data_IF_897217875689
#
_entry.id   IF_897217875689
#
_cell.length_a   1.000
_cell.length_b   1.000
_cell.length_c   1.000
_cell.angle_alpha   90.00
_cell.angle_beta   90.00
_cell.angle_gamma   90.00
#
_symmetry.space_group_name_H-M   'P 1'
#
loop_
_entity.id
_entity.type
_entity.pdbx_description
1 polymer ?
#
# COMPACT_ATOMS: atom_id res chain seq x y z
N UNK A 1 -25.36 -4.17 67.80
CA UNK A 1 -24.90 -3.24 68.85
C UNK A 1 -26.22 -2.83 69.53
N UNK A 2 -25.78 -2.79 70.99
CA UNK A 2 -27.10 -3.40 72.18
C UNK A 2 -27.24 -1.67 72.72
N UNK A 3 -28.30 -1.84 72.74
CA UNK A 3 -28.49 -0.82 74.25
C UNK A 3 -27.92 -1.00 75.65
N UNK A 4 -26.92 -0.56 76.23
CA UNK A 4 -26.26 -1.06 77.56
C UNK A 4 -26.98 -1.28 78.66
N UNK A 5 -28.61 -0.35 78.81
CA UNK A 5 -28.81 0.25 79.51
C UNK A 5 -30.25 -1.05 80.18
N UNK A 6 -30.31 -1.46 78.80
CA UNK A 6 -31.50 -1.95 78.45
C UNK A 6 -31.38 -3.41 78.15
N UNK A 7 -30.24 -3.79 77.72
CA UNK A 7 -29.92 -5.15 76.98
C UNK A 7 -30.96 -5.32 75.47
N UNK A 8 -31.16 -4.31 75.18
CA UNK A 8 -31.73 -4.63 74.48
C UNK A 8 -31.10 -4.51 72.72
N UNK A 9 -31.29 -5.54 72.01
CA UNK A 9 -30.13 -4.80 70.71
C UNK A 9 -30.66 -4.06 69.52
N UNK A 10 -30.17 -2.82 69.18
CA UNK A 10 -30.39 -1.81 68.75
C UNK A 10 -30.15 -1.99 67.31
N UNK A 11 -29.40 -2.99 67.04
CA UNK A 11 -29.54 -3.32 64.96
C UNK A 11 -28.03 -4.41 65.11
N UNK A 12 -28.76 -4.90 64.23
CA UNK A 12 -28.15 -6.24 63.76
C UNK A 12 -27.35 -6.19 62.42
N UNK A 13 -26.11 -6.05 62.28
CA UNK A 13 -25.36 -6.21 60.33
C UNK A 13 -24.52 -7.24 60.31
N UNK A 14 -25.26 -7.63 58.90
CA UNK A 14 -24.83 -9.14 58.69
C UNK A 14 -23.42 -8.61 57.50
N UNK A 15 -22.44 -9.43 58.39
CA UNK A 15 -21.27 -8.86 57.52
C UNK A 15 -20.95 -10.69 56.61
N UNK A 16 -21.63 -11.63 56.77
CA UNK A 16 -21.50 -12.60 55.50
C UNK A 16 -20.73 -14.11 55.98
N UNK A 17 -19.72 -13.95 56.31
CA UNK A 17 -19.20 -14.89 57.44
C UNK A 17 -18.31 -14.39 58.77
N UNK A 18 -17.76 -15.25 59.46
CA UNK A 18 -17.25 -15.16 60.81
C UNK A 18 -16.06 -13.78 60.81
N UNK A 19 -16.76 -13.53 61.60
CA UNK A 19 -16.19 -11.50 62.29
C UNK A 19 -15.16 -12.03 63.02
N UNK A 20 -13.88 -11.61 62.62
CA UNK A 20 -12.40 -12.09 63.42
C UNK A 20 -12.18 -10.42 63.94
N UNK A 21 -12.19 -9.50 63.62
CA UNK A 21 -12.36 -7.94 64.26
C UNK A 21 -13.33 -7.24 64.08
N UNK A 22 -13.18 -6.12 64.98
CA UNK A 22 -14.16 -5.26 64.66
C UNK A 22 -13.22 -4.09 65.94
N UNK A 23 -13.38 -2.93 64.66
CA UNK A 23 -12.93 -1.28 65.34
C UNK A 23 -13.84 -0.22 65.76
N UNK A 24 -13.87 0.59 65.84
CA UNK A 24 -14.86 1.92 66.02
C UNK A 24 -13.98 2.90 65.85
N UNK A 25 -14.52 3.99 64.65
CA UNK A 25 -13.52 4.90 64.62
C UNK A 25 -13.95 6.30 66.00
N UNK A 26 -12.66 6.70 66.16
CA UNK A 26 -12.96 7.68 67.56
C UNK A 26 -13.84 8.60 67.33
N UNK A 27 -14.44 9.17 66.58
CA UNK A 27 -16.24 9.75 66.37
C UNK A 27 -17.12 9.40 66.71
N UNK A 28 -17.04 8.05 66.57
CA UNK A 28 -17.96 6.92 66.85
C UNK A 28 -19.38 6.94 65.68
N UNK A 29 -18.59 7.69 64.49
CA UNK A 29 -19.72 8.12 63.55
C UNK A 29 -19.72 6.71 62.76
N UNK A 30 -19.01 6.22 62.40
CA UNK A 30 -17.89 4.89 61.71
C UNK A 30 -17.69 3.73 62.94
N UNK A 31 -17.48 2.42 61.88
CA UNK A 31 -17.05 1.26 62.87
C UNK A 31 -16.90 0.28 61.64
N UNK A 32 -15.53 -0.78 61.67
CA UNK A 32 -15.56 -1.50 60.65
C UNK A 32 -15.55 -2.67 61.41
N UNK A 33 -16.08 -3.80 60.39
CA UNK A 33 -15.54 -5.72 60.51
C UNK A 33 -14.91 -5.80 59.82
N UNK A 34 -13.92 -7.33 59.99
CA UNK A 34 -13.53 -7.47 59.46
C UNK A 34 -13.64 -9.09 59.71
N UNK A 35 -13.57 -10.27 58.57
CA UNK A 35 -13.94 -11.10 58.65
C UNK A 35 -12.86 -12.81 57.78
N UNK A 36 -13.28 -13.67 57.99
CA UNK A 36 -12.61 -14.72 57.43
C UNK A 36 -12.92 -15.47 56.34
N UNK A 37 -14.13 -14.50 55.51
CA UNK A 37 -14.75 -14.43 54.61
C UNK A 37 -13.89 -13.55 53.42
N UNK A 38 -12.42 -13.15 53.78
CA UNK A 38 -11.89 -12.23 53.39
C UNK A 38 -12.02 -10.35 53.10
N UNK A 39 -13.21 -9.98 53.69
CA UNK A 39 -13.50 -8.80 53.45
C UNK A 39 -13.76 -8.12 54.76
N UNK A 40 -13.17 -6.78 54.66
CA UNK A 40 -13.77 -6.07 56.12
C UNK A 40 -14.77 -4.88 55.32
N UNK A 41 -15.73 -4.98 56.24
CA UNK A 41 -17.36 -3.78 56.40
C UNK A 41 -16.47 -2.43 56.44
N UNK A 42 -16.70 -1.58 55.57
CA UNK A 42 -17.01 -0.20 56.62
C UNK A 42 -18.49 0.18 56.62
N UNK A 43 -18.88 0.73 57.91
CA UNK A 43 -20.70 0.91 57.96
C UNK A 43 -20.63 2.60 58.78
N UNK A 44 -21.61 2.77 58.15
CA UNK A 44 -22.00 4.17 59.20
C UNK A 44 -22.48 3.57 60.36
N UNK A 45 -22.34 4.47 61.71
CA UNK A 45 -22.61 3.50 62.80
C UNK A 45 -23.98 4.36 63.19
N UNK A 46 -24.53 5.30 62.48
CA UNK A 46 -25.86 5.97 62.74
C UNK A 46 -27.60 4.99 62.41
N UNK A 47 -27.28 4.82 61.31
CA UNK A 47 -28.32 3.66 60.49
C UNK A 47 -27.33 2.25 60.20
N UNK A 48 -26.66 1.50 60.17
CA UNK A 48 -25.83 0.92 60.05
C UNK A 48 -25.57 0.41 58.80
N UNK A 49 -25.81 1.14 57.83
CA UNK A 49 -25.46 0.94 56.55
C UNK A 49 -24.30 0.65 55.87
N UNK A 50 -24.00 -0.09 55.26
CA UNK A 50 -22.71 -0.59 54.65
C UNK A 50 -22.25 0.73 53.90
N UNK A 51 -21.33 1.38 53.84
CA UNK A 51 -20.49 2.14 53.24
C UNK A 51 -19.45 1.67 52.25
N UNK A 52 -18.22 0.30 52.48
CA UNK A 52 -17.72 0.55 51.61
C UNK A 52 -17.27 -0.93 51.78
N UNK A 53 -16.75 -1.65 50.62
CA UNK A 53 -16.13 -3.46 50.82
C UNK A 53 -14.87 -3.30 50.87
N UNK A 54 -13.77 -3.84 51.75
CA UNK A 54 -12.55 -3.53 51.89
C UNK A 54 -12.07 -4.82 51.46
N UNK A 55 -11.04 -5.05 50.63
CA UNK A 55 -10.96 -6.19 50.21
C UNK A 55 -9.56 -6.07 49.18
N UNK A 56 -8.60 -7.16 49.16
CA UNK A 56 -7.44 -7.30 48.47
C UNK A 56 -6.61 -5.92 48.42
N UNK A 57 -5.15 -6.26 47.76
CA UNK A 57 -4.38 -5.34 47.65
C UNK A 57 -5.25 -4.39 46.56
N UNK A 58 -4.42 -2.75 46.62
CA UNK A 58 -4.94 -1.96 46.09
C UNK A 58 -4.43 -2.09 44.45
N UNK A 59 -2.74 -2.57 44.26
CA UNK A 59 -2.06 -1.91 43.64
C UNK A 59 -2.05 -3.48 42.62
N UNK A 60 -2.53 -4.68 42.79
CA UNK A 60 -2.91 -5.61 41.64
C UNK A 60 -4.23 -5.62 41.21
N UNK A 61 -5.37 -4.87 42.33
CA UNK A 61 -6.62 -4.31 41.67
C UNK A 61 -6.77 -3.68 39.94
N UNK A 62 -5.52 -2.04 40.50
CA UNK A 62 -5.50 -1.35 39.70
C UNK A 62 -4.64 -2.16 38.47
N UNK A 63 -3.71 -2.98 38.81
CA UNK A 63 -2.67 -3.20 37.92
C UNK A 63 -3.78 -4.30 36.45
N UNK A 64 -4.84 -5.52 37.12
CA UNK A 64 -5.12 -5.38 36.57
C UNK A 64 -6.55 -4.89 35.57
N UNK A 65 -7.36 -3.88 35.76
CA UNK A 65 -8.32 -2.72 35.70
C UNK A 65 -7.15 -1.92 34.59
N UNK A 66 -6.01 -1.89 34.65
CA UNK A 66 -4.76 -1.18 33.35
C UNK A 66 -4.96 -2.09 32.39
N UNK A 67 -4.47 -3.05 32.89
CA UNK A 67 -4.06 -4.26 31.64
C UNK A 67 -5.74 -4.90 31.03
N UNK A 68 -6.95 -4.30 31.71
CA UNK A 68 -8.00 -4.22 30.90
C UNK A 68 -8.36 -3.42 30.19
N UNK A 69 -7.87 -1.55 30.50
CA UNK A 69 -7.53 -0.28 29.75
C UNK A 69 -6.51 -0.91 28.41
N UNK A 70 -5.43 -1.80 28.68
CA UNK A 70 -4.47 -2.11 27.59
C UNK A 70 -5.41 -3.34 26.56
N UNK A 71 -5.86 -4.13 27.05
CA UNK A 71 -6.86 -5.16 26.13
C UNK A 71 -8.02 -4.44 25.08
N UNK A 72 -8.55 -2.91 25.92
CA UNK A 72 -9.33 -2.77 24.63
C UNK A 72 -8.60 -1.77 23.92
N UNK A 73 -7.47 -1.12 23.98
CA UNK A 73 -6.84 -0.47 23.28
C UNK A 73 -6.01 -1.53 22.21
N UNK A 74 -5.70 -2.98 22.45
CA UNK A 74 -5.07 -3.53 21.18
C UNK A 74 -6.33 -4.10 20.37
N UNK A 75 -7.32 -4.06 20.90
CA UNK A 75 -8.70 -4.66 20.11
C UNK A 75 -9.07 -3.45 19.18
N UNK A 76 -8.71 -2.50 19.88
CA UNK A 76 -8.76 -1.30 18.96
C UNK A 76 -8.10 -1.16 17.65
N UNK A 77 -6.64 -1.40 17.52
CA UNK A 77 -5.45 -1.22 17.04
C UNK A 77 -5.69 -2.52 16.05
N UNK A 78 -6.37 -4.08 16.52
CA UNK A 78 -6.22 -4.81 15.51
C UNK A 78 -7.65 -4.05 14.60
N UNK A 79 -8.33 -3.57 15.22
CA UNK A 79 -9.96 -3.33 13.99
C UNK A 79 -9.09 -1.83 13.34
N UNK A 80 -7.98 -1.27 13.68
CA UNK A 80 -8.10 -0.34 12.72
C UNK A 80 -6.92 -0.84 11.31
N UNK A 81 -6.03 -2.37 11.68
CA UNK A 81 -5.56 -2.63 11.04
C UNK A 81 -6.32 -3.11 10.02
N UNK A 82 -8.18 -4.13 10.27
CA UNK A 82 -8.52 -4.57 9.49
C UNK A 82 -9.25 -3.87 8.62
N UNK A 83 -9.19 -2.80 8.98
CA UNK A 83 -9.90 -1.47 8.14
C UNK A 83 -8.86 -1.16 7.03
N UNK A 84 -7.65 -1.30 7.53
CA UNK A 84 -6.65 -0.62 6.40
C UNK A 84 -6.44 -2.19 5.35
N UNK A 85 -6.24 -3.53 5.92
CA UNK A 85 -6.37 -4.21 4.55
C UNK A 85 -7.52 -3.79 3.92
N UNK A 86 -8.72 -3.67 4.64
CA UNK A 86 -9.83 -3.63 3.49
C UNK A 86 -9.84 -2.66 2.39
N UNK A 87 -8.76 -1.52 3.04
CA UNK A 87 -9.15 -0.41 1.99
C UNK A 87 -7.63 -0.83 0.70
N UNK A 88 -6.94 -1.62 1.39
CA UNK A 88 -5.65 -1.93 0.36
C UNK A 88 -6.31 -2.94 -0.22
N UNK A 89 -7.34 -4.17 -0.38
CA UNK A 89 -7.63 -5.02 -1.10
C UNK A 89 -8.42 -4.07 -2.22
N UNK A 90 -9.18 -3.12 -1.78
CA UNK A 90 -10.07 -2.44 -2.42
C UNK A 90 -9.03 -2.03 -3.36
N UNK A 91 -7.99 -0.99 -2.84
CA UNK A 91 -7.26 0.05 -4.23
C UNK A 91 -5.98 -1.46 -5.03
N UNK A 92 -5.84 -2.79 -4.58
CA UNK A 92 -5.29 -4.01 -5.18
C UNK A 92 -6.19 -4.19 -6.31
N UNK A 93 -7.66 -4.54 -6.39
CA UNK A 93 -8.80 -4.56 -6.99
C UNK A 93 -9.13 -3.74 -8.20
N UNK A 94 -8.84 -2.54 -7.57
CA UNK A 94 -9.03 -0.96 -8.75
C UNK A 94 -7.24 -1.04 -9.50
N UNK A 95 -6.46 -1.27 -8.90
CA UNK A 95 -5.07 -1.54 -9.97
C UNK A 95 -4.91 -2.85 -11.06
N UNK A 96 -5.51 -4.00 -10.43
CA UNK A 96 -5.69 -4.90 -11.17
C UNK A 96 -6.79 -4.90 -12.50
N UNK A 97 -8.07 -3.73 -12.11
CA UNK A 97 -8.77 -3.55 -13.19
C UNK A 97 -7.79 -2.58 -14.00
N UNK A 98 -7.42 -1.58 -13.75
CA UNK A 98 -6.52 -0.86 -14.37
C UNK A 98 -5.67 -1.35 -15.23
N UNK A 99 -4.50 -2.11 -15.18
CA UNK A 99 -3.86 -3.45 -15.87
C UNK A 99 -4.65 -3.87 -16.84
N UNK A 100 -5.64 -4.75 -16.16
CA UNK A 100 -6.37 -5.23 -17.55
C UNK A 100 -6.94 -4.56 -18.25
N UNK A 101 -7.45 -3.49 -18.39
CA UNK A 101 -7.69 -2.17 -19.60
C UNK A 101 -6.96 -1.73 -20.21
N UNK A 102 -5.07 -1.54 -19.86
CA UNK A 102 -3.81 -0.83 -20.09
C UNK A 102 -3.44 -2.10 -20.71
N UNK A 103 -3.65 -3.75 -20.61
CA UNK A 103 -3.48 -4.26 -21.36
C UNK A 103 -4.29 -4.52 -22.65
N UNK A 104 -5.44 -4.55 -22.27
CA UNK A 104 -6.39 -4.48 -23.59
C UNK A 104 -6.31 -3.13 -24.62
N UNK A 105 -5.69 -2.04 -24.04
CA UNK A 105 -5.28 -0.95 -25.06
C UNK A 105 -3.63 -0.98 -25.74
N UNK A 106 -3.10 -1.77 -25.08
CA UNK A 106 -1.70 -1.79 -25.54
C UNK A 106 -1.86 -3.31 -27.04
N UNK A 107 -2.69 -4.46 -26.38
CA UNK A 107 -3.06 -4.84 -27.85
C UNK A 107 -3.81 -4.22 -28.87
N UNK A 108 -4.68 -3.54 -28.58
CA UNK A 108 -5.35 -3.11 -29.82
C UNK A 108 -4.18 -1.70 -30.69
N UNK A 109 -3.22 -1.33 -29.50
CA UNK A 109 -1.92 -0.58 -30.27
C UNK A 109 -1.30 -0.98 -31.21
N UNK A 110 -0.86 -2.34 -30.79
CA UNK A 110 0.00 -3.50 -31.07
C UNK A 110 -0.85 -3.67 -32.77
N UNK A 111 -2.15 -4.23 -32.79
CA UNK A 111 -2.50 -4.88 -33.75
C UNK A 111 -2.66 -3.63 -34.97
N UNK A 112 -2.67 -2.39 -34.17
CA UNK A 112 -3.03 -0.83 -34.98
C UNK A 112 -1.64 -0.95 -36.14
N UNK A 113 -0.76 -1.19 -35.11
CA UNK A 113 0.82 -0.99 -35.71
C UNK A 113 1.21 -2.13 -36.71
N UNK A 114 1.46 -3.05 -36.41
CA UNK A 114 0.81 -4.34 -37.27
C UNK A 114 0.24 -3.73 -38.86
N UNK A 115 -1.08 -3.80 -38.73
CA UNK A 115 -1.34 -3.36 -39.92
C UNK A 115 -1.24 -1.82 -40.72
N UNK A 116 -0.34 -0.98 -39.85
CA UNK A 116 -0.01 0.17 -40.78
C UNK A 116 1.64 0.16 -40.68
N UNK A 117 2.57 -0.96 -40.48
CA UNK A 117 3.71 -1.45 -41.06
C UNK A 117 3.94 -2.43 -42.27
N UNK A 118 2.51 -3.43 -42.06
CA UNK A 118 2.35 -3.54 -43.62
C UNK A 118 1.67 -2.86 -44.69
N UNK A 119 1.04 -1.80 -44.61
CA UNK A 119 0.19 -0.52 -45.53
C UNK A 119 1.30 0.17 -45.61
N UNK A 120 2.61 0.31 -44.65
CA UNK A 120 3.77 1.21 -44.96
C UNK A 120 4.76 0.07 -46.06
N UNK A 121 4.55 -1.42 -45.67
CA UNK A 121 5.20 -1.93 -46.53
C UNK A 121 5.02 -2.25 -48.15
N UNK A 122 3.40 -2.58 -48.17
CA UNK A 122 3.20 -2.47 -49.11
C UNK A 122 2.87 -1.10 -50.48
N UNK A 123 2.70 0.30 -49.68
CA UNK A 123 3.18 1.42 -50.25
C UNK A 123 4.75 1.46 -50.79
N UNK A 124 5.44 0.37 -50.10
CA UNK A 124 6.57 0.81 -50.19
C UNK A 124 7.60 0.04 -51.55
N UNK A 125 7.14 -0.75 -51.75
CA UNK A 125 6.64 -2.30 -52.81
C UNK A 125 6.09 -1.47 -53.98
N UNK A 126 5.21 -0.56 -53.43
CA UNK A 126 4.19 -0.04 -54.96
C UNK A 126 4.88 0.74 -55.60
N UNK A 127 5.95 1.59 -54.82
CA UNK A 127 6.56 2.86 -55.18
C UNK A 127 8.25 2.16 -56.19
N UNK A 128 8.04 1.33 -55.36
CA UNK A 128 10.01 0.80 -56.12
C UNK A 128 9.19 -0.02 -57.49
N UNK A 129 8.37 -0.71 -57.69
CA UNK A 129 7.41 -0.74 -58.87
C UNK A 129 7.14 -0.10 -59.67
N UNK A 130 6.91 1.09 -59.34
CA UNK A 130 6.70 2.49 -59.77
C UNK A 130 7.50 2.98 -60.59
N UNK A 131 8.97 2.94 -59.57
CA UNK A 131 10.37 3.56 -59.80
C UNK A 131 10.74 2.67 -61.60
N UNK A 132 10.82 1.67 -60.62
CA UNK A 132 11.63 0.28 -61.75
C UNK A 132 10.51 0.51 -63.30
N UNK A 133 9.24 0.51 -63.59
CA UNK A 133 8.66 1.01 -64.66
C UNK A 133 8.80 2.53 -64.73
N UNK A 134 9.70 3.10 -64.28
CA UNK A 134 9.38 4.57 -65.39
C UNK A 134 11.23 4.49 -65.34
N UNK A 135 12.14 3.70 -64.82
CA UNK A 135 13.20 3.73 -65.44
C UNK A 135 13.88 2.85 -66.59
N UNK A 136 12.73 1.58 -66.72
CA UNK A 136 12.24 0.55 -67.45
C UNK A 136 11.91 1.29 -68.59
N UNK A 137 10.75 2.24 -68.56
CA UNK A 137 10.41 3.31 -69.78
C UNK A 137 11.45 3.95 -70.18
N UNK A 138 12.27 4.62 -69.44
CA UNK A 138 13.24 5.82 -70.07
C UNK A 138 14.31 4.83 -71.02
N UNK A 139 14.83 3.73 -70.40
CA UNK A 139 15.80 2.44 -70.89
C UNK A 139 14.92 2.49 -72.40
N UNK A 140 14.17 1.62 -72.50
CA UNK A 140 13.30 1.38 -73.46
C UNK A 140 13.17 3.04 -74.49
N UNK A 141 13.18 4.32 -73.81
CA UNK A 141 13.34 5.31 -75.00
C UNK A 141 14.83 5.95 -74.94
N UNK A 142 15.77 5.31 -74.25
CA UNK A 142 16.86 5.57 -74.83
C UNK A 142 17.34 4.40 -75.54
N UNK A 143 17.16 3.37 -75.82
CA UNK A 143 17.53 2.45 -76.50
C UNK A 143 16.95 2.94 -78.07
N UNK A 144 15.70 3.69 -78.28
CA UNK A 144 14.81 3.63 -79.46
C UNK A 144 15.53 4.91 -79.38
N UNK A 145 15.77 5.80 -78.75
CA UNK A 145 16.86 7.33 -79.13
C UNK A 145 17.98 6.93 -80.11
N UNK A 146 18.86 5.56 -79.27
CA UNK A 146 20.34 5.54 -79.89
C UNK A 146 20.02 5.02 -81.12
N UNK A 147 18.64 4.31 -81.09
CA UNK A 147 18.67 3.35 -82.66
C UNK A 147 18.45 4.26 -83.93
N UNK A 148 17.78 5.18 -83.36
CA UNK A 148 17.09 5.98 -84.50
C UNK A 148 18.26 6.90 -84.87
N UNK A 149 19.27 7.58 -84.01
CA UNK A 149 20.68 8.42 -84.37
C UNK A 149 21.17 7.26 -84.83
N UNK A 150 21.78 6.06 -84.83
CA UNK A 150 22.69 5.51 -85.38
C UNK A 150 22.25 4.99 -86.89
N UNK A 151 21.03 5.06 -86.89
CA UNK A 151 19.99 4.88 -88.22
C UNK A 151 20.03 5.70 -89.27
N UNK A 152 19.59 7.34 -88.76
CA UNK A 152 20.19 8.24 -89.72
C UNK A 152 21.39 8.88 -90.15
N UNK A 153 22.62 9.09 -88.94
CA UNK A 153 23.65 8.76 -89.03
C UNK A 153 24.28 7.59 -90.62
N UNK A 154 23.93 6.56 -90.34
CA UNK A 154 24.05 5.81 -91.36
C UNK A 154 23.13 6.61 -92.32
N UNK A 155 22.28 6.96 -92.41
CA UNK A 155 21.82 6.93 -93.95
C UNK A 155 22.16 8.31 -94.36
N UNK A 156 22.67 9.18 -93.51
CA UNK A 156 23.15 10.84 -93.94
C UNK A 156 24.79 10.04 -94.28
N UNK A 157 25.48 9.46 -93.57
CA UNK A 157 27.38 8.66 -94.65
C UNK A 157 26.37 8.20 -95.87
N UNK A 158 25.73 7.41 -95.98
CA UNK A 158 25.00 6.56 -97.35
C UNK A 158 24.79 7.57 -98.46
N UNK A 159 23.78 8.55 -97.84
CA UNK A 159 24.02 9.96 -98.94
C UNK A 159 24.91 10.55 -99.30
N UNK A 160 26.14 10.98 -98.50
CA UNK A 160 27.41 11.60 -98.52
C UNK A 160 28.00 10.71 -99.73
N UNK A 161 28.41 9.71 -99.45
CA UNK A 161 28.74 8.30 -99.95
C UNK A 161 28.16 8.31 -101.60
N UNK A 162 27.42 8.27 -102.15
CA UNK A 162 26.07 8.60 -103.09
C UNK A 162 26.77 10.04 -103.57
N UNK A 163 26.70 11.12 -103.11
CA UNK A 163 27.16 12.12 -103.61
C UNK A 163 28.66 12.10 -104.13
N UNK A 164 29.61 11.62 -103.39
CA UNK A 164 31.08 11.59 -103.63
C UNK A 164 31.33 10.49 -104.58
N UNK A 165 30.69 9.63 -104.84
CA UNK A 165 31.00 8.69 -105.99
C UNK A 165 30.34 9.59 -107.20
N UNK A 166 29.44 10.09 -107.25
CA UNK A 166 28.70 11.19 -108.13
C UNK A 166 29.75 12.12 -108.77
N UNK A 167 30.32 12.31 -107.89
CA UNK A 167 31.76 13.27 -108.53
C UNK A 167 32.81 12.89 -108.36
N UNK A 168 33.10 11.44 -108.42
CA UNK A 168 34.23 11.12 -108.87
C UNK A 168 34.13 10.41 -110.26
N UNK A 169 35.33 10.84 -111.11
CA UNK A 169 35.30 10.19 -112.64
C UNK A 169 35.91 9.30 -112.69
N UNK A 170 35.08 8.14 -113.43
CA UNK A 170 35.26 6.98 -113.59
C UNK A 170 34.51 5.57 -112.98
N UNK A 171 33.32 6.40 -112.13
CA UNK A 171 32.88 4.83 -111.54
C UNK A 171 31.83 4.55 -112.87
N UNK A 172 31.58 3.31 -112.89
CA UNK A 172 30.50 2.76 -113.45
C UNK A 172 28.91 3.04 -112.69
N UNK A 173 28.06 2.84 -113.97
CA UNK A 173 27.04 3.01 -113.74
C UNK A 173 25.83 1.98 -112.57
N UNK A 174 26.31 1.00 -112.75
CA UNK A 174 26.19 0.11 -111.67
C UNK A 174 26.83 0.24 -110.37
N UNK A 175 27.82 0.90 -110.11
CA UNK A 175 28.37 1.03 -108.72
C UNK A 175 27.43 2.00 -107.83
N UNK A 176 26.84 3.01 -108.93
CA UNK A 176 26.19 4.05 -108.63
C UNK A 176 24.69 3.80 -108.04
N UNK A 177 24.13 2.77 -109.14
CA UNK A 177 22.80 2.47 -109.03
C UNK A 177 22.54 1.79 -107.51
N UNK A 178 23.64 0.73 -107.17
CA UNK A 178 23.71 -0.21 -106.00
C UNK A 178 24.05 0.83 -104.30
N UNK A 179 24.97 1.69 -104.71
CA UNK A 179 25.22 2.84 -103.54
C UNK A 179 23.71 3.63 -103.39
N UNK A 180 23.22 4.04 -104.44
CA UNK A 180 21.83 4.27 -104.48
C UNK A 180 20.72 3.83 -103.89
N UNK A 181 20.77 2.17 -104.17
CA UNK A 181 19.48 1.29 -103.27
C UNK A 181 20.19 1.18 -101.99
N UNK A 182 21.52 1.30 -101.75
CA UNK A 182 21.72 0.83 -100.42
C UNK A 182 21.48 2.36 -99.63
N UNK A 183 21.68 3.58 -100.12
CA UNK A 183 21.21 4.57 -99.31
C UNK A 183 19.43 4.48 -98.93
N UNK A 184 18.86 4.42 -100.12
CA UNK A 184 17.81 4.49 -100.11
C UNK A 184 16.96 3.40 -98.79
N UNK A 185 17.60 2.56 -98.99
CA UNK A 185 17.80 1.24 -97.98
C UNK A 185 17.81 1.46 -96.44
N UNK A 186 18.93 2.29 -95.95
CA UNK A 186 19.36 2.79 -95.09
C UNK A 186 18.74 4.00 -94.72
N UNK A 187 17.76 4.76 -95.50
CA UNK A 187 17.18 5.73 -95.36
C UNK A 187 15.74 5.42 -94.81
N UNK A 188 15.43 4.28 -95.58
CA UNK A 188 13.83 3.36 -95.06
C UNK A 188 14.01 3.04 -93.56
N UNK A 189 15.62 2.44 -93.35
CA UNK A 189 15.81 2.08 -91.90
C UNK A 189 15.74 3.26 -91.10
N UNK A 190 15.55 4.29 -91.39
CA UNK A 190 15.64 5.28 -90.56
C UNK A 190 14.30 6.27 -90.61
N UNK A 191 13.57 5.96 -91.28
CA UNK A 191 12.10 6.28 -91.29
C UNK A 191 11.44 5.37 -90.34
N UNK A 192 12.10 4.03 -90.58
CA UNK A 192 11.03 3.07 -89.62
C UNK A 192 11.59 3.10 -88.41
N UNK A 193 12.80 3.87 -87.73
CA UNK A 193 13.38 3.85 -86.85
C UNK A 193 12.89 4.75 -85.66
N UNK A 194 12.11 6.01 -86.59
CA UNK A 194 11.52 7.04 -86.17
C UNK A 194 10.34 7.11 -86.13
N UNK A 195 9.45 6.08 -87.00
CA UNK A 195 8.07 5.79 -86.66
C UNK A 195 8.07 5.13 -85.61
N UNK A 196 9.09 4.32 -85.05
CA UNK A 196 9.18 3.07 -84.42
C UNK A 196 9.46 3.89 -82.80
N UNK A 197 10.07 5.19 -82.56
CA UNK A 197 10.33 6.40 -81.72
C UNK A 197 8.82 7.21 -81.76
N UNK A 198 8.35 7.65 -82.96
CA UNK A 198 6.82 8.14 -82.39
C UNK A 198 6.22 7.49 -82.06
N UNK A 199 6.10 6.36 -82.22
CA UNK A 199 4.81 5.36 -81.77
C UNK A 199 5.30 4.86 -80.09
N UNK A 200 6.20 4.97 -79.84
CA UNK A 200 6.83 4.81 -78.53
C UNK A 200 6.06 6.03 -77.64
N UNK A 201 5.50 7.33 -78.10
CA UNK A 201 4.38 8.19 -77.75
C UNK A 201 5.49 8.56 -76.66
N UNK A 202 6.41 9.23 -76.29
CA UNK A 202 7.46 9.10 -75.19
C UNK A 202 6.95 10.36 -74.21
N UNK A 203 6.15 11.52 -74.61
CA UNK A 203 5.49 12.34 -73.66
C UNK A 203 4.25 11.91 -72.95
N UNK A 204 3.38 10.93 -73.12
CA UNK A 204 2.42 10.63 -72.82
C UNK A 204 2.70 9.36 -72.11
N UNK A 205 4.02 8.14 -72.30
CA UNK A 205 3.70 7.36 -71.40
C UNK A 205 4.81 7.72 -70.00
N UNK A 206 5.83 8.36 -70.54
CA UNK A 206 6.24 9.24 -69.38
C UNK A 206 5.77 9.98 -68.35
N UNK A 207 4.91 10.51 -68.95
CA UNK A 207 3.75 11.83 -68.31
C UNK A 207 2.91 10.60 -67.55
N UNK A 208 2.49 9.69 -67.77
CA UNK A 208 1.48 8.60 -67.27
C UNK A 208 2.59 8.11 -66.12
N UNK A 209 3.68 7.50 -66.36
CA UNK A 209 4.84 7.37 -65.45
C UNK A 209 4.77 8.17 -63.88
N UNK A 210 5.40 9.14 -64.33
CA UNK A 210 5.50 10.21 -63.49
C UNK A 210 4.59 10.42 -62.60
N UNK A 211 3.28 10.63 -63.05
CA UNK A 211 2.04 10.47 -62.34
C UNK A 211 1.67 9.51 -61.55
N UNK A 212 2.14 8.59 -61.95
CA UNK A 212 2.23 7.28 -60.83
C UNK A 212 3.02 7.26 -59.91
N UNK A 213 4.39 7.45 -60.25
CA UNK A 213 5.35 7.84 -58.89
C UNK A 213 4.90 8.82 -58.35
N UNK A 214 4.53 9.69 -58.73
CA UNK A 214 4.67 11.38 -57.85
C UNK A 214 3.20 10.46 -56.88
N UNK A 215 1.99 9.41 -57.25
CA UNK A 215 0.98 9.08 -56.33
C UNK A 215 1.71 8.23 -55.54
N UNK A 216 2.19 7.37 -55.62
CA UNK A 216 3.11 6.45 -54.82
C UNK A 216 3.72 6.98 -53.89
N UNK A 217 4.94 8.19 -54.48
CA UNK A 217 5.56 8.37 -53.32
C UNK A 217 4.86 9.28 -52.06
N UNK A 218 3.40 10.18 -52.78
CA UNK A 218 2.75 10.53 -51.68
C UNK A 218 1.67 9.81 -51.11
N UNK A 219 1.28 8.79 -51.73
CA UNK A 219 1.15 7.44 -50.56
C UNK A 219 1.96 6.96 -49.32
N UNK A 220 3.27 6.84 -50.00
CA UNK A 220 4.13 6.75 -49.06
C UNK A 220 4.28 7.42 -47.87
N UNK A 221 4.06 8.83 -48.44
CA UNK A 221 4.67 10.02 -47.43
C UNK A 221 3.06 9.76 -46.46
N UNK A 222 2.10 9.67 -46.65
CA UNK A 222 0.85 9.42 -45.93
C UNK A 222 0.59 8.52 -44.67
N UNK A 223 1.29 6.82 -45.70
CA UNK A 223 1.57 5.42 -44.74
C UNK A 223 2.67 6.09 -43.68
N UNK A 224 4.06 6.94 -43.81
CA UNK A 224 4.94 6.93 -43.40
C UNK A 224 4.42 7.86 -42.22
N UNK A 225 3.63 8.60 -42.19
CA UNK A 225 3.43 9.46 -40.88
C UNK A 225 2.43 8.94 -40.20
N UNK A 226 0.84 7.80 -40.73
CA UNK A 226 0.24 6.96 -39.58
C UNK A 226 1.22 5.84 -39.20
N UNK A 227 2.20 5.02 -39.93
CA UNK A 227 2.97 4.52 -38.92
C UNK A 227 3.35 5.44 -37.61
N UNK A 228 4.70 6.13 -38.00
CA UNK A 228 4.67 7.33 -36.87
C UNK A 228 3.71 7.41 -35.51
N UNK A 229 2.52 7.94 -36.34
CA UNK A 229 1.64 7.93 -35.29
C UNK A 229 0.89 6.30 -34.72
N UNK A 230 0.99 5.70 -35.42
CA UNK A 230 0.81 4.37 -34.41
C UNK A 230 1.79 3.75 -33.27
N UNK A 231 3.25 4.12 -34.17
CA UNK A 231 3.98 3.91 -33.09
C UNK A 231 4.47 4.29 -32.00
N UNK A 232 4.08 5.79 -32.11
CA UNK A 232 3.98 6.95 -30.72
C UNK A 232 2.76 6.25 -29.72
N UNK A 233 1.65 6.01 -29.94
CA UNK A 233 0.26 5.48 -30.09
C UNK A 233 1.05 4.15 -28.87
N UNK A 234 1.58 3.20 -29.70
CA UNK A 234 2.24 1.71 -29.19
C UNK A 234 2.78 1.88 -28.08
N UNK A 235 4.24 2.81 -28.11
CA UNK A 235 4.81 3.18 -26.70
C UNK A 235 4.09 3.90 -25.79
N UNK A 236 3.09 4.68 -26.01
CA UNK A 236 2.45 5.05 -25.05
C UNK A 236 1.52 4.34 -24.40
N UNK A 237 0.48 3.06 -24.76
CA UNK A 237 0.12 2.14 -24.29
C UNK A 237 0.94 1.70 -23.55
N UNK A 238 2.09 1.09 -23.99
CA UNK A 238 3.49 -0.04 -23.25
C UNK A 238 3.51 0.63 -22.05
N UNK A 239 3.77 1.52 -21.99
CA UNK A 239 4.16 2.62 -21.20
C UNK A 239 3.22 2.55 -19.92
N UNK A 240 1.88 2.99 -20.15
CA UNK A 240 0.87 2.92 -19.43
C UNK A 240 0.77 2.07 -18.51
N UNK A 241 0.60 0.28 -19.51
CA UNK A 241 0.73 -0.66 -18.72
C UNK A 241 1.89 -1.11 -17.81
N UNK A 242 2.76 -0.60 -18.00
CA UNK A 242 4.33 -0.90 -17.24
C UNK A 242 4.26 -0.13 -16.14
N UNK A 243 3.35 1.41 -16.02
CA UNK A 243 3.24 2.16 -15.20
C UNK A 243 1.80 1.47 -14.06
N UNK A 244 1.05 0.74 -15.14
CA UNK A 244 -0.17 0.28 -13.91
C UNK A 244 -0.07 -1.47 -13.57
N UNK A 245 1.09 -1.82 -14.14
CA UNK A 245 1.66 -3.22 -13.38
C UNK A 245 2.14 -2.72 -12.14
N UNK A 246 3.38 -1.98 -12.42
CA UNK A 246 4.08 -1.58 -10.97
C UNK A 246 3.31 -0.92 -9.74
N UNK A 247 1.93 -0.12 -9.99
CA UNK A 247 0.86 0.55 -9.19
C UNK A 247 0.37 -0.91 -8.18
N UNK A 248 -0.12 -1.92 -9.37
CA UNK A 248 -0.68 -3.17 -9.16
C UNK A 248 0.34 -3.88 -8.11
N UNK A 249 1.60 -4.02 -8.28
CA UNK A 249 2.67 -4.85 -7.56
C UNK A 249 2.76 -3.68 -6.29
N UNK A 250 2.79 -3.05 -6.31
CA UNK A 250 2.45 -1.98 -5.18
C UNK A 250 1.63 -1.92 -3.93
N UNK A 251 0.05 -2.12 -4.74
CA UNK A 251 -0.84 -2.86 -3.87
C UNK A 251 -0.73 -3.70 -3.07
N UNK A 252 -0.06 -4.63 -4.48
CA UNK A 252 -0.29 -6.18 -3.37
C UNK A 252 0.75 -6.01 -2.27
N UNK A 253 2.05 -5.34 -2.43
CA UNK A 253 2.88 -5.20 -1.22
C UNK A 253 2.19 -4.65 0.34
N UNK A 254 1.18 -3.69 0.14
CA UNK A 254 0.51 -2.65 0.93
C UNK A 254 -0.62 -4.44 1.49
N UNK A 255 -0.81 -4.87 0.41
CA UNK A 255 -2.23 -5.92 1.10
C UNK A 255 -1.08 -6.74 2.13
N UNK A 256 -0.12 -7.48 1.66
CA UNK A 256 1.02 -8.03 2.38
C UNK A 256 1.50 -7.39 4.04
N UNK A 257 1.91 -5.99 3.91
CA UNK A 257 2.18 -5.59 4.62
C UNK A 257 0.89 -5.43 5.44
N UNK A 258 -0.77 -4.83 5.47
CA UNK A 258 -1.36 -4.86 6.31
C UNK A 258 -1.72 -6.52 6.79
N UNK A 259 -1.64 -7.37 6.16
CA UNK A 259 -2.11 -8.50 6.51
C UNK A 259 -1.15 -8.73 7.94
N UNK A 260 0.49 -8.78 7.71
CA UNK A 260 1.55 -8.66 8.85
C UNK A 260 1.35 -7.73 9.96
N UNK A 261 0.68 -6.75 9.56
CA UNK A 261 0.38 -5.98 10.67
C UNK A 261 -0.49 -6.05 11.57
N UNK A 262 -2.03 -6.98 10.99
CA UNK A 262 -2.65 -7.59 12.33
C UNK A 262 -2.37 -8.57 12.07
N UNK A 263 -1.26 -9.04 11.89
CA UNK A 263 -0.74 -10.39 12.68
C UNK A 263 -0.38 -9.95 14.30
N UNK A 264 0.27 -8.93 13.88
CA UNK A 264 1.70 -8.52 15.01
C UNK A 264 0.50 -8.10 16.22
N UNK A 265 -0.71 -7.30 15.80
CA UNK A 265 -1.39 -6.49 16.63
C UNK A 265 -2.40 -7.83 17.09
N UNK A 266 -2.61 -9.04 16.79
CA UNK A 266 -3.43 -9.83 17.08
C UNK A 266 -2.61 -10.76 18.48
N UNK A 267 -1.47 -10.77 18.07
CA UNK A 267 -0.44 -11.53 18.80
C UNK A 267 -0.21 -10.71 20.09
N UNK A 268 -0.14 -9.58 20.09
CA UNK A 268 -0.03 -8.28 21.04
C UNK A 268 -1.86 -8.16 21.79
N UNK A 269 -2.48 -8.35 21.58
CA UNK A 269 -3.69 -8.62 21.95
C UNK A 269 -3.74 -9.85 22.94
N UNK A 270 -2.82 -11.30 22.57
CA UNK A 270 -3.03 -12.49 22.83
C UNK A 270 -2.31 -12.19 24.00
N UNK A 271 -1.39 -11.30 24.12
CA UNK A 271 -0.39 -11.07 25.21
C UNK A 271 -1.05 -10.23 26.56
N UNK A 272 -1.78 -9.52 25.73
CA UNK A 272 -2.24 -8.65 26.68
C UNK A 272 -2.96 -9.35 27.37
N UNK A 273 -3.94 -9.78 27.14
CA UNK A 273 -4.86 -10.96 27.27
C UNK A 273 -4.61 -11.79 28.00
N UNK A 274 -3.86 -12.57 28.23
CA UNK A 274 -2.69 -13.52 29.07
C UNK A 274 -2.14 -12.80 30.20
N UNK A 275 -1.79 -11.96 30.34
CA UNK A 275 -1.75 -10.48 31.24
C UNK A 275 -2.72 -9.65 32.22
N UNK A 276 -3.75 -9.53 31.49
CA UNK A 276 -5.05 -9.55 32.08
C UNK A 276 -5.45 -10.44 33.20
N UNK A 277 -5.44 -11.76 32.38
CA UNK A 277 -5.90 -13.35 33.21
C UNK A 277 -4.65 -13.23 34.22
N UNK A 278 -3.77 -13.46 34.21
CA UNK A 278 -2.68 -13.34 35.13
C UNK A 278 -2.90 -12.67 36.67
N UNK A 279 -3.09 -11.08 35.96
CA UNK A 279 -3.53 -9.87 36.75
C UNK A 279 -4.64 -10.16 37.66
N UNK A 280 -5.50 -10.49 36.79
CA UNK A 280 -6.93 -11.16 37.83
C UNK A 280 -7.09 -11.91 38.72
N UNK A 281 -6.01 -13.23 38.13
CA UNK A 281 -5.72 -14.35 39.43
C UNK A 281 -4.90 -13.68 40.32
N UNK A 282 -3.73 -12.95 40.28
CA UNK A 282 -3.05 -11.99 41.31
C UNK A 282 -4.05 -11.25 41.72
N UNK A 283 -5.04 -10.34 41.66
CA UNK A 283 -6.25 -9.68 42.40
C UNK A 283 -6.90 -10.47 43.04
N UNK A 284 -7.48 -11.74 42.66
CA UNK A 284 -8.37 -12.66 43.63
C UNK A 284 -7.11 -13.04 44.70
N UNK A 285 -6.37 -14.23 44.44
CA UNK A 285 -5.33 -14.57 45.14
C UNK A 285 -4.74 -13.30 46.40
N UNK A 286 -4.70 -11.91 46.04
CA UNK A 286 -4.61 -11.12 47.34
C UNK A 286 -5.87 -10.61 47.84
N UNK A 287 -7.04 -11.51 48.09
CA UNK A 287 -7.99 -11.03 48.83
C UNK A 287 -7.63 -12.45 50.13
N UNK A 288 -6.98 -12.47 51.37
CA UNK A 288 -7.10 -13.37 52.29
C UNK A 288 -7.82 -13.05 53.27
N UNK A 289 -8.05 -13.66 54.31
CA UNK A 289 -8.72 -13.40 55.49
C UNK A 289 -7.62 -12.63 56.13
N UNK A 290 -8.71 -11.20 56.70
CA UNK A 290 -8.01 -10.50 57.67
C UNK A 290 -8.67 -10.74 58.84
N UNK A 291 -7.29 -10.18 59.91
CA UNK A 291 -7.52 -10.65 61.58
C UNK A 291 -7.82 -9.28 62.43
N UNK A 292 -6.86 -8.23 61.70
CA UNK A 292 -6.96 -7.15 62.37
C UNK A 292 -7.09 -5.78 61.87
N UNK A 293 -7.89 -4.77 62.68
CA UNK A 293 -8.33 -3.41 62.39
C UNK A 293 -7.73 -2.60 63.22
N UNK A 294 -7.83 -1.19 62.70
CA UNK A 294 -7.11 -0.18 63.42
C UNK A 294 -7.36 0.86 63.27
N UNK A 295 -8.23 1.70 63.76
CA UNK A 295 -8.44 3.29 63.48
C UNK A 295 -7.79 4.64 63.63
N UNK A 296 -7.09 5.30 63.04
CA UNK A 296 -6.12 6.37 62.69
C UNK A 296 -6.79 7.57 64.37
N UNK A 297 -5.98 8.04 65.07
CA UNK A 297 -6.50 9.02 65.97
C UNK A 297 -7.33 10.21 65.59
N UNK A 298 -6.39 10.57 64.13
CA UNK A 298 -7.42 11.66 63.23
C UNK A 298 -8.55 11.18 62.77
N UNK A 299 -8.89 10.03 62.66
CA UNK A 299 -9.94 9.20 61.76
C UNK A 299 -10.46 9.64 60.57
N UNK A 300 -9.15 9.69 60.09
CA UNK A 300 -8.92 9.54 58.53
C UNK A 300 -8.47 8.56 57.93
N UNK A 301 -7.58 7.69 58.61
CA UNK A 301 -7.27 6.37 58.18
C UNK A 301 -7.44 5.06 59.00
N UNK A 302 -8.07 4.11 58.03
CA UNK A 302 -8.81 2.81 58.65
C UNK A 302 -7.32 1.44 57.89
N UNK A 303 -6.77 1.09 58.94
CA UNK A 303 -5.90 -0.02 58.50
C UNK A 303 -6.23 -1.55 58.68
N UNK A 304 -6.17 -2.43 57.41
CA UNK A 304 -6.62 -3.90 57.71
C UNK A 304 -5.46 -4.51 57.75
N UNK A 305 -5.12 -5.67 58.38
CA UNK A 305 -4.01 -6.73 57.93
C UNK A 305 -4.41 -8.27 58.20
N UNK A 306 -4.11 -8.84 57.68
CA UNK A 306 -4.34 -10.46 58.09
C UNK A 306 -3.11 -11.58 57.49
N UNK A 307 -3.81 -12.60 56.31
CA UNK A 307 -3.04 -13.69 56.13
C UNK A 307 -2.12 -13.88 54.78
N UNK A 308 -2.33 -12.40 54.59
CA UNK A 308 -1.57 -12.02 53.16
C UNK A 308 -0.23 -11.42 53.68
N UNK A 309 0.40 -11.13 54.68
CA UNK A 309 1.46 -11.05 55.41
C UNK A 309 1.54 -9.31 54.95
N UNK A 310 0.20 -8.72 54.69
CA UNK A 310 0.15 -7.46 54.75
C UNK A 310 -0.27 -6.27 55.69
N UNK A 311 -0.07 -5.32 55.10
CA UNK A 311 -1.05 -4.10 55.51
C UNK A 311 -1.61 -3.22 54.77
N UNK A 312 -3.12 -3.40 54.73
CA UNK A 312 -3.67 -2.09 53.92
C UNK A 312 -4.42 -1.02 54.53
N UNK A 313 -4.24 -0.32 53.86
CA UNK A 313 -5.00 1.32 54.39
C UNK A 313 -5.76 1.86 53.42
N UNK A 314 -6.89 2.38 54.21
CA UNK A 314 -8.05 3.03 53.60
C UNK A 314 -8.56 4.47 54.18
N UNK A 315 -9.14 5.01 53.54
CA UNK A 315 -10.20 6.04 54.17
C UNK A 315 -11.18 5.93 54.71
N UNK A 316 -11.09 6.21 56.16
CA UNK A 316 -11.93 5.67 56.98
C UNK A 316 -13.56 6.45 57.05
N UNK A 317 -13.34 7.79 55.78
CA UNK A 317 -14.76 8.00 55.64
C UNK A 317 -15.51 7.34 54.11
N UNK A 318 -15.05 6.62 53.41
CA UNK A 318 -15.41 6.23 52.41
C UNK A 318 -14.96 4.77 51.95
N UNK A 319 -13.78 4.43 52.53
CA UNK A 319 -13.14 3.25 52.23
C UNK A 319 -12.30 3.02 51.10
N UNK A 320 -11.90 4.23 50.42
CA UNK A 320 -10.80 4.39 49.17
C UNK A 320 -10.32 3.90 49.73
N UNK A 321 -9.00 2.81 49.05
CA UNK A 321 -7.65 2.44 49.07
C UNK A 321 -6.35 3.12 48.87
N UNK A 322 -6.21 3.76 50.53
CA UNK A 322 -4.12 4.41 49.91
C UNK A 322 -2.94 3.61 49.69
N UNK A 323 -2.24 3.12 50.71
CA UNK A 323 -1.16 2.38 50.57
C UNK A 323 -1.34 1.26 51.10
N UNK A 324 -0.10 0.11 50.84
CA UNK A 324 -0.13 -0.92 51.00
C UNK A 324 1.56 -1.25 51.64
N UNK A 325 1.44 -1.66 53.27
CA UNK A 325 3.01 -1.52 53.69
C UNK A 325 3.40 -3.47 54.04
N UNK A 326 4.62 -3.17 53.17
CA UNK A 326 5.06 -4.59 52.83
C UNK A 326 6.70 -4.77 53.99
N UNK A 327 6.47 -5.65 54.86
CA UNK A 327 7.64 -6.42 55.37
C UNK A 327 7.45 -7.79 55.96
N UNK A 328 6.17 -7.71 56.72
CA UNK A 328 5.57 -9.08 57.12
C UNK A 328 6.34 -10.12 56.53
N UNK A 329 6.43 -11.36 57.18
CA UNK A 329 6.74 -12.67 56.41
C UNK A 329 5.92 -13.46 57.40
N UNK A 330 4.60 -13.11 57.98
CA UNK A 330 3.72 -14.09 57.83
C UNK A 330 2.86 -13.48 58.63
N UNK A 331 1.11 -14.00 58.41
CA UNK A 331 -0.06 -13.15 58.75
C UNK A 331 0.35 -11.99 59.81
N UNK A 332 -0.19 -10.82 60.14
CA UNK A 332 -0.47 -10.04 60.64
C UNK A 332 -1.77 -9.99 61.64
N UNK A 333 -1.41 -10.38 63.00
CA UNK A 333 -2.61 -10.54 63.86
C UNK A 333 -2.95 -9.58 64.83
N UNK A 334 -2.41 -8.36 64.59
CA UNK A 334 -2.47 -7.46 65.68
C UNK A 334 -1.97 -6.32 64.89
N UNK A 335 -3.21 -4.97 65.51
CA UNK A 335 -2.81 -3.41 64.51
C UNK A 335 -3.29 -2.55 65.70
N UNK A 336 -2.49 -1.53 65.84
CA UNK A 336 -2.65 -0.33 66.91
C UNK A 336 -2.78 1.03 66.40
N UNK A 337 -2.94 1.77 66.35
CA UNK A 337 -2.34 3.61 66.22
C UNK A 337 -2.69 3.97 67.39
N UNK A 338 -0.99 4.45 67.47
CA UNK A 338 -0.21 5.75 68.38
C UNK A 338 -0.98 6.61 68.25
N UNK A 339 -0.93 7.80 69.54
CA UNK A 339 -1.17 9.03 69.69
C UNK A 339 -0.40 9.89 68.43
N UNK A 340 0.32 9.26 68.34
CA UNK A 340 1.56 10.13 67.50
C UNK A 340 1.60 10.11 66.16
N UNK A 341 0.28 8.93 65.52
CA UNK A 341 -0.05 8.88 64.25
C UNK A 341 0.42 7.60 63.64
N UNK A 342 1.43 7.05 64.07
CA UNK A 342 2.35 5.90 63.86
C UNK A 342 1.51 4.42 63.82
N UNK A 343 1.68 3.74 63.02
CA UNK A 343 0.72 2.83 62.93
C UNK A 343 1.61 1.35 63.83
N UNK A 344 1.21 0.71 64.67
CA UNK A 344 2.11 -0.71 65.30
C UNK A 344 1.19 -1.67 64.51
N UNK A 345 2.03 -3.00 64.19
CA UNK A 345 1.58 -4.24 63.65
C UNK A 345 2.43 -5.16 64.59
N UNK A 346 1.72 -6.50 64.78
CA UNK A 346 2.22 -7.70 65.28
C UNK A 346 1.91 -8.84 64.56
N UNK A 347 2.65 -9.97 64.50
CA UNK A 347 2.84 -10.69 62.90
C UNK A 347 3.02 -12.05 64.11
N UNK A 348 2.42 -13.26 62.88
CA UNK A 348 3.06 -14.39 62.67
C UNK A 348 4.90 -14.98 63.15
N UNK A 349 5.58 -14.00 62.17
CA UNK A 349 7.27 -13.85 61.87
C UNK A 349 7.65 -13.84 63.31
N UNK A 350 7.13 -13.16 64.37
CA UNK A 350 7.70 -13.14 65.60
C UNK A 350 8.29 -11.66 66.03
N UNK A 351 7.80 -10.62 64.94
CA UNK A 351 8.16 -9.50 64.81
C UNK A 351 6.94 -8.05 65.03
N UNK A 352 7.42 -7.11 65.87
CA UNK A 352 6.41 -6.10 65.92
C UNK A 352 7.49 -4.92 65.17
N UNK A 353 6.58 -4.08 64.13
CA UNK A 353 6.93 -3.58 63.75
C UNK A 353 6.03 -1.98 63.57
N UNK A 354 6.31 -0.46 63.68
CA UNK A 354 6.07 0.52 63.58
C UNK A 354 6.36 1.19 62.27
N UNK A 355 5.16 1.76 62.00
CA UNK A 355 5.00 2.26 60.56
C UNK A 355 4.69 3.89 61.12
N UNK A 356 5.45 4.98 60.06
CA UNK A 356 5.50 5.96 59.85
C UNK A 356 4.62 6.28 58.49
N UNK A 357 3.05 6.39 58.50
CA UNK A 357 2.43 6.61 57.74
C UNK A 357 1.84 8.18 57.25
N UNK A 358 2.94 9.07 58.13
CA UNK A 358 2.79 10.48 57.26
C UNK A 358 3.80 10.46 56.51
N UNK A 359 3.57 11.49 55.66
CA UNK A 359 4.74 11.63 54.27
C UNK A 359 5.83 12.33 54.63
N UNK A 360 7.13 12.24 54.13
CA UNK A 360 8.01 13.06 54.78
C UNK A 360 8.05 13.98 54.33
N UNK A 361 7.55 15.15 54.46
CA UNK A 361 7.42 16.43 53.48
C UNK A 361 8.57 17.09 54.26
N UNK A 362 9.63 16.71 53.32
CA UNK A 362 10.92 18.03 53.95
C UNK A 362 11.25 19.11 52.83
N UNK A 363 10.69 20.14 53.54
CA UNK A 363 11.11 21.52 52.80
C UNK A 363 12.28 21.84 52.37
N UNK A 364 12.59 21.14 50.76
CA UNK A 364 13.63 21.42 49.76
C UNK A 364 14.40 22.95 50.05
N UNK A 365 13.34 24.08 49.99
CA UNK A 365 13.74 25.54 50.60
C UNK A 365 12.19 26.24 50.30
N UNK A 366 12.39 27.33 51.49
CA UNK A 366 11.76 28.63 51.15
C UNK A 366 12.36 29.18 49.99
N UNK A 367 11.49 29.92 49.25
CA UNK A 367 11.96 30.99 48.30
C UNK A 367 11.61 32.43 48.82
#
# INVERSE_FOLDING_TARGET
MWDVETGKVIREMKHGGPVTAIAVRGDARRFASAGADKIAKLWDASDGRQIAELKGDRYTREFADDRERALLFAKSEVDFHKAALKSAETNQTAQLQRVKKAAETCGAAEKTLEEKQRGFLEATEARAAAEKAAEDLKAELKEAADAFAAADKAAKDAETEVKSARETPGQNKETIERLSAEAAAKSKVATDARAALDKLNTSEKEKKANEKLKSADKTLEDSEKELKKAELAGSNAQTELRLANKAADESAIAVTTAKTAIQKAEDEREQTEAELETAKKGAVESEQPIRALAFSVDNLTLATAGDDDLIHTWSADNGAAFETCRHHKGAVLALAFASGGNLVSGAADRAVMVWNLKPDWNLDRVI
#
